data_IF_617711110087
#
_entry.id   IF_617711110087
#
_cell.length_a   1.000
_cell.length_b   1.000
_cell.length_c   1.000
_cell.angle_alpha   90.00
_cell.angle_beta   90.00
_cell.angle_gamma   90.00
#
_symmetry.space_group_name_H-M   'P 1'
#
loop_
_entity.id
_entity.type
_entity.pdbx_description
1 polymer ?
#
# COMPACT_ATOMS: atom_id res chain seq x y z
N UNK A 1 -7.31 25.48 -3.38
CA UNK A 1 -7.05 23.75 -2.34
C UNK A 1 -8.42 23.38 -2.88
N UNK A 2 -8.82 22.09 -3.76
CA UNK A 2 -10.14 21.60 -3.31
C UNK A 2 -10.16 20.89 -2.19
N UNK A 3 -11.64 21.43 -1.39
CA UNK A 3 -12.10 20.63 -0.67
C UNK A 3 -11.84 19.11 -0.54
N UNK A 4 -11.52 18.47 -0.16
CA UNK A 4 -11.44 17.13 -0.35
C UNK A 4 -12.42 16.60 0.44
N UNK A 5 -13.16 15.37 -0.08
CA UNK A 5 -14.58 14.99 0.53
C UNK A 5 -14.31 14.24 1.59
N UNK A 6 -15.14 14.46 2.94
CA UNK A 6 -14.03 13.92 4.08
C UNK A 6 -15.23 12.49 4.21
N UNK A 7 -16.15 11.98 3.25
CA UNK A 7 -16.18 10.80 3.15
C UNK A 7 -15.88 9.55 2.47
N UNK A 8 -15.04 10.58 1.35
CA UNK A 8 -13.83 9.58 0.26
C UNK A 8 -12.94 9.24 1.44
N UNK A 9 -12.23 10.84 2.00
CA UNK A 9 -10.78 10.72 2.69
C UNK A 9 -11.17 9.55 3.70
N UNK A 10 -11.91 9.29 4.26
CA UNK A 10 -12.19 8.35 5.32
C UNK A 10 -12.87 6.98 5.10
N UNK A 11 -13.46 6.87 3.89
CA UNK A 11 -12.81 5.58 3.02
C UNK A 11 -12.03 5.05 2.60
N UNK A 12 -10.75 6.26 2.16
CA UNK A 12 -9.87 5.25 1.91
C UNK A 12 -8.95 4.74 2.75
N UNK A 13 -8.90 5.81 3.96
CA UNK A 13 -8.17 5.28 5.29
C UNK A 13 -8.94 3.96 5.95
N UNK A 14 -9.93 3.56 5.60
CA UNK A 14 -10.56 2.12 5.81
C UNK A 14 -9.65 0.98 5.19
N UNK A 15 -9.42 1.83 3.76
CA UNK A 15 -9.29 0.62 2.92
C UNK A 15 -7.51 0.48 3.22
N UNK A 16 -6.98 1.67 3.84
CA UNK A 16 -5.56 1.34 3.72
C UNK A 16 -5.19 0.29 5.34
N UNK A 17 -6.34 0.64 5.95
CA UNK A 17 -5.99 -0.02 7.13
C UNK A 17 -6.10 -1.64 7.07
N UNK A 18 -7.37 -1.94 6.49
CA UNK A 18 -7.54 -3.34 5.59
C UNK A 18 -6.74 -4.26 5.26
N UNK A 19 -5.68 -3.33 4.28
CA UNK A 19 -4.44 -3.58 3.62
C UNK A 19 -3.37 -3.95 4.05
N UNK A 20 -3.06 -2.66 5.55
CA UNK A 20 -1.73 -2.81 6.49
C UNK A 20 -2.35 -4.11 7.75
N UNK A 21 -4.11 -4.43 7.97
CA UNK A 21 -4.25 -5.90 8.65
C UNK A 21 -3.92 -7.06 7.75
N UNK A 22 -4.28 -6.80 6.83
CA UNK A 22 -4.14 -8.04 6.02
C UNK A 22 -2.10 -8.10 5.58
N UNK A 23 -1.74 -7.13 6.14
CA UNK A 23 -0.12 -7.50 6.13
C UNK A 23 0.52 -7.85 7.24
N UNK A 24 -0.36 -7.10 8.56
CA UNK A 24 0.14 -7.72 9.36
C UNK A 24 -0.18 -9.36 10.24
N UNK A 25 -1.31 -9.59 9.83
CA UNK A 25 -1.89 -10.72 9.86
C UNK A 25 -0.71 -12.01 8.89
N UNK A 26 -0.59 -11.25 7.97
CA UNK A 26 0.98 -12.70 6.87
C UNK A 26 2.31 -11.85 7.56
N UNK A 27 2.49 -11.40 8.92
CA UNK A 27 3.95 -11.32 9.17
C UNK A 27 4.75 -10.08 8.50
N UNK A 28 4.00 -9.18 7.90
CA UNK A 28 4.26 -8.25 7.58
C UNK A 28 4.41 -7.33 9.14
N UNK A 29 4.76 -6.03 8.53
CA UNK A 29 5.02 -4.66 9.43
C UNK A 29 3.65 -3.96 9.95
N UNK A 30 3.03 -3.49 10.74
CA UNK A 30 1.97 -3.05 10.70
C UNK A 30 1.54 -1.73 9.84
N UNK A 31 2.22 -0.49 9.63
CA UNK A 31 2.55 0.58 8.86
C UNK A 31 2.96 0.09 7.53
N UNK A 32 3.35 -0.84 6.90
CA UNK A 32 3.25 -1.43 5.26
C UNK A 32 2.16 -1.99 4.97
N UNK A 33 1.48 -1.55 4.04
CA UNK A 33 0.55 -1.70 3.38
C UNK A 33 0.77 -3.21 2.70
N UNK A 34 0.12 -4.14 2.14
CA UNK A 34 0.04 -5.43 1.61
C UNK A 34 0.58 -5.10 0.04
N UNK A 35 -0.15 -4.86 -0.44
CA UNK A 35 0.18 -4.46 -1.74
C UNK A 35 1.93 -3.57 -2.28
N UNK A 36 2.07 -3.05 -1.01
CA UNK A 36 3.53 -2.48 -1.04
C UNK A 36 4.58 -3.37 -0.75
N UNK A 37 4.27 -4.11 0.25
CA UNK A 37 5.36 -5.52 0.18
C UNK A 37 5.22 -6.40 -0.64
N UNK A 38 4.45 -6.59 -1.44
CA UNK A 38 3.83 -7.43 -2.88
C UNK A 38 4.90 -6.61 -3.80
N UNK A 39 4.94 -5.29 -4.13
CA UNK A 39 5.86 -4.87 -4.64
C UNK A 39 7.43 -4.91 -4.49
N UNK A 40 7.83 -4.82 -3.46
CA UNK A 40 9.21 -4.44 -2.74
C UNK A 40 9.44 -5.85 -2.89
N UNK A 41 9.15 -6.96 -2.40
CA UNK A 41 9.06 -8.51 -2.68
C UNK A 41 9.25 -8.85 -3.95
N UNK A 42 8.87 -8.74 -4.96
CA UNK A 42 8.56 -9.48 -6.24
C UNK A 42 9.55 -8.62 -7.14
N UNK A 43 9.57 -7.30 -7.09
CA UNK A 43 10.30 -6.65 -7.95
C UNK A 43 11.81 -5.42 -7.57
N UNK A 44 11.62 -5.23 -6.73
CA UNK A 44 12.90 -4.96 -5.97
C UNK A 44 14.02 -5.95 -5.11
N UNK A 45 13.64 -7.01 -4.95
CA UNK A 45 14.53 -8.37 -4.48
C UNK A 45 15.16 -8.78 -5.40
N UNK A 46 16.15 -8.72 -4.84
CA UNK A 46 17.55 -9.37 -6.55
C UNK A 46 17.49 -10.75 -6.45
N UNK A 47 16.80 -11.45 -5.67
CA UNK A 47 16.02 -12.76 -6.20
C UNK A 47 14.91 -13.14 -5.56
N UNK A 48 13.69 -12.57 -5.96
CA UNK A 48 12.03 -12.69 -5.62
C UNK A 48 11.67 -14.23 -5.55
N UNK A 49 11.30 -14.09 -4.34
CA UNK A 49 10.84 -15.45 -4.22
C UNK A 49 9.09 -16.10 -5.32
N UNK A 50 8.50 -17.18 -5.71
CA UNK A 50 7.46 -17.42 -6.72
C UNK A 50 6.45 -16.79 -5.98
N UNK A 51 6.12 -16.71 -4.85
CA UNK A 51 5.02 -16.50 -4.10
C UNK A 51 4.57 -15.11 -4.06
N UNK A 52 5.45 -13.99 -4.28
CA UNK A 52 5.74 -12.87 -4.02
C UNK A 52 5.08 -12.47 -5.78
N UNK A 53 5.71 -13.03 -6.84
CA UNK A 53 5.37 -12.34 -7.97
C UNK A 53 3.66 -12.99 -7.99
N UNK A 54 3.66 -14.26 -7.36
CA UNK A 54 1.84 -14.39 -7.41
C UNK A 54 1.13 -13.48 -6.93
N UNK A 55 1.39 -13.26 -6.09
CA UNK A 55 0.75 -12.00 -5.06
C UNK A 55 0.64 -10.47 -5.77
N UNK A 56 1.85 -9.95 -6.02
CA UNK A 56 2.03 -9.27 -6.93
C UNK A 56 1.15 -8.85 -8.40
N UNK A 57 1.08 -9.93 -8.89
CA UNK A 57 0.20 -10.27 -10.03
C UNK A 57 -1.11 -9.99 -9.64
N UNK A 58 -1.46 -11.06 -8.66
CA UNK A 58 -3.11 -11.53 -7.96
C UNK A 58 -3.59 -9.98 -7.58
N UNK A 59 -2.80 -8.90 -7.04
CA UNK A 59 -3.12 -7.85 -5.90
C UNK A 59 -3.45 -6.99 -7.34
N UNK A 60 -2.35 -6.57 -8.07
CA UNK A 60 -2.89 -5.56 -9.35
C UNK A 60 -4.08 -6.50 -10.70
N UNK A 61 -4.06 -7.34 -10.16
CA UNK A 61 -5.62 -7.69 -11.08
C UNK A 61 -6.96 -8.06 -10.34
N UNK A 62 -7.14 -8.24 -9.30
CA UNK A 62 -7.95 -7.86 -8.13
C UNK A 62 -8.66 -6.24 -8.66
N UNK A 63 -7.47 -4.95 -8.23
CA UNK A 63 -7.32 -3.80 -8.16
C UNK A 63 -7.66 -3.24 -9.78
N UNK A 64 -7.53 -3.93 -10.68
CA UNK A 64 -7.75 -3.76 -12.37
C UNK A 64 -6.90 -2.80 -12.89
N UNK A 65 -5.50 -2.93 -11.75
CA UNK A 65 -4.44 -1.55 -11.97
C UNK A 65 -3.08 -2.33 -12.13
N UNK A 66 -2.39 -1.98 -12.76
CA UNK A 66 -1.15 -2.90 -13.66
C UNK A 66 -0.33 -2.34 -12.11
N UNK A 67 -0.55 -0.58 -12.25
CA UNK A 67 0.82 0.12 -11.11
C UNK A 67 0.19 -0.12 -9.91
N UNK A 68 -1.10 -0.95 -9.18
CA UNK A 68 -1.36 -0.49 -7.87
C UNK A 68 -0.31 -1.00 -6.95
N UNK A 69 -0.23 -1.89 -6.66
CA UNK A 69 1.46 -2.37 -5.85
C UNK A 69 2.31 -1.12 -5.77
N UNK A 70 2.70 -1.12 -7.10
CA UNK A 70 3.68 0.46 -7.30
C UNK A 70 3.55 1.65 -6.59
N UNK A 71 1.85 1.64 -7.08
CA UNK A 71 1.45 3.09 -6.65
C UNK A 71 1.38 3.36 -4.85
N UNK A 72 1.26 1.90 -4.55
CA UNK A 72 0.89 1.56 -3.00
C UNK A 72 2.92 1.82 -2.26
N UNK A 73 3.76 1.27 -3.17
CA UNK A 73 4.74 1.15 -2.53
C UNK A 73 5.76 2.49 -2.48
N UNK A 74 5.26 3.73 -3.17
CA UNK A 74 5.01 4.99 -3.39
C UNK A 74 4.57 5.83 -2.34
N UNK A 75 3.66 5.16 -1.78
CA UNK A 75 2.40 6.01 -1.16
C UNK A 75 3.21 5.94 0.02
N UNK A 76 3.72 4.52 0.71
CA UNK A 76 4.27 4.28 1.84
C UNK A 76 5.82 5.34 1.54
N UNK A 77 6.37 5.60 0.51
CA UNK A 77 7.63 6.31 1.07
C UNK A 77 7.51 7.06 1.23
N UNK A 78 6.28 7.91 0.29
CA UNK A 78 6.17 9.26 0.42
C UNK A 78 4.97 9.90 1.70
N UNK A 79 4.90 8.46 2.75
CA UNK A 79 4.18 9.12 3.74
C UNK A 79 2.26 9.05 3.02
N UNK A 80 1.95 9.43 2.18
CA UNK A 80 0.86 10.02 1.42
C UNK A 80 -0.22 9.56 2.19
N UNK A 81 -0.16 8.16 3.00
CA UNK A 81 -1.64 7.60 3.74
C UNK A 81 -1.72 8.42 4.89
N UNK A 82 -0.55 9.54 5.55
CA UNK A 82 -0.55 9.88 6.59
C UNK A 82 -1.65 10.91 7.03
N UNK A 83 -2.17 11.26 8.24
CA UNK A 83 -2.88 12.97 8.30
C UNK A 83 -2.23 13.71 7.78
N UNK A 84 -2.51 14.83 7.53
CA UNK A 84 -1.49 16.19 7.35
C UNK A 84 -1.04 16.67 8.68
N UNK A 85 -1.52 16.06 9.43
CA UNK A 85 -0.94 16.62 11.12
C UNK A 85 0.21 16.01 11.58
N UNK A 86 0.49 14.88 10.94
CA UNK A 86 1.65 14.40 10.86
C UNK A 86 2.98 14.57 9.62
N UNK A 87 2.56 15.69 9.07
CA UNK A 87 3.13 16.21 7.43
C UNK A 87 4.16 17.09 8.45
N UNK A 88 4.46 17.76 9.18
CA UNK A 88 5.21 19.07 9.84
C UNK A 88 6.26 18.68 10.44
N UNK A 89 6.70 17.39 10.43
CA UNK A 89 7.93 16.89 11.17
C UNK A 89 8.39 16.40 10.84
N UNK A 90 9.24 17.05 9.52
CA UNK A 90 10.58 16.68 8.63
C UNK A 90 10.81 17.90 8.38
#
# INVERSE_FOLDING_TARGET
MSKKNPFKTWGYHVLIALDQLCNALTGGGADETFSSRCYRRAVLESKPKARWRFWFRLVNGLFFDKDHCKTAYESELYRRQYPTDFSEVI
#
